data_IF_199557978309
#
_entry.id   IF_199557978309
#
_cell.length_a   1.000
_cell.length_b   1.000
_cell.length_c   1.000
_cell.angle_alpha   90.00
_cell.angle_beta   90.00
_cell.angle_gamma   90.00
#
_symmetry.space_group_name_H-M   'P 1'
#
loop_
_entity.id
_entity.type
_entity.pdbx_description
1 polymer ?
#
# COMPACT_ATOMS: atom_id res chain seq x y z
N UNK A 1 38.49 -8.07 2.71
CA UNK A 1 37.44 -8.62 3.59
C UNK A 1 37.08 -8.71 4.89
N UNK A 2 37.73 -8.96 5.45
CA UNK A 2 38.16 -8.80 7.11
C UNK A 2 37.00 -7.11 7.90
N UNK A 3 37.68 -6.30 6.93
CA UNK A 3 36.46 -4.61 7.65
C UNK A 3 34.91 -4.98 7.16
N UNK A 4 34.83 -4.96 5.93
CA UNK A 4 33.79 -4.96 4.80
C UNK A 4 32.56 -5.78 5.71
N UNK A 5 33.20 -7.41 5.95
CA UNK A 5 32.22 -8.18 6.76
C UNK A 5 31.85 -7.31 7.99
N UNK A 6 32.79 -6.59 9.22
CA UNK A 6 32.55 -6.42 10.10
C UNK A 6 31.95 -5.15 10.09
N UNK A 7 31.56 -4.65 9.22
CA UNK A 7 31.09 -3.32 8.80
C UNK A 7 29.45 -3.27 8.49
N UNK A 8 29.25 -4.48 7.83
CA UNK A 8 28.01 -4.99 7.42
C UNK A 8 27.39 -6.06 8.59
N UNK A 9 27.89 -6.50 9.08
CA UNK A 9 27.50 -7.33 10.67
C UNK A 9 27.10 -5.83 11.51
N UNK A 10 27.78 -4.92 11.86
CA UNK A 10 27.59 -3.97 12.76
C UNK A 10 26.25 -3.29 11.90
N UNK A 11 25.90 -3.06 10.86
CA UNK A 11 25.10 -2.21 10.20
C UNK A 11 23.81 -3.31 10.33
N UNK A 12 23.92 -4.72 10.00
CA UNK A 12 23.00 -5.28 9.98
C UNK A 12 22.28 -5.67 11.76
N UNK A 13 23.26 -5.37 12.75
CA UNK A 13 22.68 -5.79 13.94
C UNK A 13 22.49 -3.81 14.84
N UNK A 14 22.60 -3.19 14.25
CA UNK A 14 22.57 -1.79 14.55
C UNK A 14 20.81 -1.80 13.64
N UNK A 15 20.42 -2.33 12.46
CA UNK A 15 19.12 -2.01 12.36
C UNK A 15 18.20 -3.30 12.96
N UNK A 16 19.21 -4.25 13.38
CA UNK A 16 18.08 -5.21 14.46
C UNK A 16 17.68 -4.51 15.60
N UNK A 17 18.94 -3.68 15.97
CA UNK A 17 18.84 -3.17 17.15
C UNK A 17 18.12 -2.05 17.52
N UNK A 18 17.79 -1.16 16.41
CA UNK A 18 16.98 0.03 16.06
C UNK A 18 15.86 -0.50 15.92
N UNK A 19 15.43 -1.89 15.89
CA UNK A 19 14.40 -2.68 14.85
C UNK A 19 13.45 -2.93 16.77
N UNK A 20 14.59 -3.38 17.17
CA UNK A 20 14.25 -3.85 18.39
C UNK A 20 14.14 -2.78 19.98
N UNK A 21 14.56 -1.55 19.40
CA UNK A 21 14.48 -0.12 20.60
C UNK A 21 13.37 0.27 19.64
N UNK A 22 12.81 0.39 18.82
CA UNK A 22 11.71 1.05 18.42
C UNK A 22 10.14 0.33 18.77
N UNK A 23 10.31 -1.39 19.12
CA UNK A 23 9.43 -1.99 19.46
C UNK A 23 9.79 -1.85 21.49
N UNK A 24 10.65 -1.91 21.76
CA UNK A 24 11.12 -1.55 23.38
C UNK A 24 10.30 -0.32 23.92
N UNK A 25 10.47 0.85 22.72
CA UNK A 25 10.04 2.06 23.29
C UNK A 25 8.54 2.22 23.43
N UNK A 26 8.05 1.34 22.14
CA UNK A 26 5.99 1.46 21.77
C UNK A 26 5.98 0.84 22.80
N UNK A 27 6.73 -0.37 23.28
CA UNK A 27 5.89 -1.46 24.90
C UNK A 27 6.02 -0.23 26.17
N UNK A 28 6.75 0.62 26.15
CA UNK A 28 7.51 1.34 27.38
C UNK A 28 6.12 2.66 27.43
N UNK A 29 5.22 2.81 26.25
CA UNK A 29 4.88 3.68 26.05
C UNK A 29 3.53 2.91 26.72
N UNK A 30 3.26 1.70 26.88
CA UNK A 30 2.12 1.22 26.99
C UNK A 30 1.34 0.19 26.10
N UNK A 31 1.59 0.56 25.05
CA UNK A 31 1.25 -0.16 23.88
C UNK A 31 1.28 -1.69 23.63
N UNK A 32 0.56 -2.42 23.95
CA UNK A 32 0.71 -3.76 23.58
C UNK A 32 1.57 -4.85 22.11
N UNK A 33 1.85 -5.42 22.52
CA UNK A 33 2.04 -6.49 21.58
C UNK A 33 2.02 -6.92 20.55
N UNK A 34 0.27 -6.40 20.13
CA UNK A 34 -0.52 -6.81 19.59
C UNK A 34 -0.84 -5.82 18.72
N UNK A 35 -1.04 -4.98 19.60
CA UNK A 35 -0.69 -2.96 18.69
C UNK A 35 0.09 -2.76 18.14
N UNK A 36 0.95 -3.09 18.72
CA UNK A 36 2.87 -2.62 17.85
C UNK A 36 2.73 -3.91 16.20
N UNK A 37 2.04 -5.06 16.61
CA UNK A 37 1.99 -6.00 15.22
C UNK A 37 0.57 -5.21 14.55
N UNK A 38 0.02 -4.60 14.78
CA UNK A 38 -1.08 -4.14 14.18
C UNK A 38 -0.44 -2.63 13.74
N UNK A 39 0.48 -1.81 14.29
CA UNK A 39 1.18 -0.80 13.64
C UNK A 39 2.31 -0.77 12.49
N UNK A 40 3.10 -1.74 12.99
CA UNK A 40 4.01 -1.88 12.15
C UNK A 40 4.56 -2.96 11.16
N UNK A 41 2.99 -3.87 10.89
CA UNK A 41 2.87 -4.77 9.75
C UNK A 41 1.70 -4.41 9.34
N UNK A 42 1.10 -4.38 7.96
CA UNK A 42 0.03 -4.19 7.60
C UNK A 42 -0.32 -5.39 7.78
N UNK A 43 -0.77 -6.34 9.01
CA UNK A 43 -1.72 -6.81 8.97
C UNK A 43 -2.83 -7.05 9.44
N UNK A 44 -3.80 -6.88 8.26
CA UNK A 44 -5.35 -6.97 8.13
C UNK A 44 -5.29 -8.24 9.26
N UNK A 45 -5.66 -7.67 9.81
CA UNK A 45 -6.38 -8.35 11.06
C UNK A 45 -7.93 -8.85 10.84
N UNK A 46 -7.81 -9.56 9.65
CA UNK A 46 -9.27 -10.52 8.95
C UNK A 46 -9.69 -11.18 10.82
N UNK A 47 -8.82 -11.04 11.56
CA UNK A 47 -9.55 -11.68 12.95
C UNK A 47 -10.62 -11.04 13.69
N UNK A 48 -11.15 -10.25 13.44
CA UNK A 48 -12.15 -9.76 13.85
C UNK A 48 -13.19 -10.11 12.69
N UNK A 49 -13.54 -11.06 12.45
CA UNK A 49 -15.18 -11.72 11.55
C UNK A 49 -15.79 -11.99 12.83
N UNK A 50 -15.78 -11.02 14.20
CA UNK A 50 -16.61 -11.12 15.07
C UNK A 50 -18.15 -10.69 15.37
N UNK A 51 -19.07 -11.29 14.51
CA UNK A 51 -20.20 -11.04 13.85
C UNK A 51 -21.29 -10.70 14.69
N UNK A 52 -21.32 -10.05 15.10
CA UNK A 52 -22.59 -9.70 16.82
C UNK A 52 -24.15 -9.75 16.05
N UNK A 53 -25.44 -9.96 16.69
CA UNK A 53 -26.16 -10.27 16.86
C UNK A 53 -26.77 -8.88 15.59
N UNK A 54 -25.86 -7.19 15.66
CA UNK A 54 -26.08 -6.24 15.19
C UNK A 54 -25.87 -6.25 13.30
N UNK A 55 -25.46 -7.79 13.24
CA UNK A 55 -24.93 -7.49 11.74
C UNK A 55 -26.03 -8.45 10.94
N UNK A 56 -26.20 -7.61 9.60
CA UNK A 56 -27.46 -7.77 8.91
C UNK A 56 -26.82 -8.92 7.97
N UNK A 57 -27.59 -10.20 7.25
CA UNK A 57 -27.43 -10.97 6.41
C UNK A 57 -27.86 -10.07 4.92
N UNK A 58 -26.97 -10.02 3.86
CA UNK A 58 -27.58 -9.58 3.06
C UNK A 58 -28.34 -10.70 1.70
N UNK A 59 -29.62 -10.54 2.49
CA UNK A 59 -30.78 -11.14 2.16
C UNK A 59 -30.64 -11.69 0.33
N UNK A 60 -30.76 -10.79 -0.11
CA UNK A 60 -31.20 -10.70 -1.81
C UNK A 60 -29.57 -10.62 -2.69
N UNK A 61 -28.79 -10.83 -1.75
CA UNK A 61 -27.09 -9.99 -2.70
C UNK A 61 -27.41 -9.26 -3.23
N UNK A 62 -27.87 -8.14 -2.64
CA UNK A 62 -28.09 -7.25 -3.02
C UNK A 62 -28.37 -6.10 -1.71
N UNK A 63 -27.84 -4.69 -1.09
CA UNK A 63 -28.50 -3.93 -0.74
C UNK A 63 -27.93 -2.24 -0.97
N UNK A 64 -29.05 -1.41 -0.53
CA UNK A 64 -28.26 0.06 -0.97
C UNK A 64 -28.36 0.92 -0.02
N UNK A 65 -27.73 1.49 0.09
CA UNK A 65 -27.85 2.82 1.42
C UNK A 65 -27.94 4.17 0.80
N UNK A 66 -28.58 4.93 1.46
CA UNK A 66 -28.38 6.44 1.41
C UNK A 66 -26.63 7.12 1.30
N UNK A 67 -26.21 7.56 0.66
CA UNK A 67 -25.53 8.42 0.50
C UNK A 67 -24.84 9.09 2.05
N UNK A 68 -25.89 10.03 2.26
CA UNK A 68 -26.01 10.65 3.51
C UNK A 68 -25.55 10.11 4.96
N UNK A 69 -26.02 8.24 4.67
CA UNK A 69 -25.95 8.05 5.95
C UNK A 69 -24.25 7.04 6.38
N UNK A 70 -23.95 7.20 5.28
CA UNK A 70 -22.81 6.21 4.90
C UNK A 70 -21.51 7.51 4.72
N UNK A 71 -20.60 7.71 6.01
CA UNK A 71 -19.05 8.68 5.86
C UNK A 71 -18.27 7.78 5.81
N UNK A 72 -18.25 6.09 6.42
CA UNK A 72 -17.10 5.69 6.71
C UNK A 72 -17.28 4.13 6.04
N UNK A 73 -16.62 3.50 5.79
CA UNK A 73 -16.68 2.38 5.41
C UNK A 73 -15.11 1.25 5.90
N UNK A 74 -15.69 0.23 6.51
CA UNK A 74 -14.74 -1.08 7.28
C UNK A 74 -15.19 -2.15 6.75
N UNK A 75 -14.23 -2.73 5.70
CA UNK A 75 -14.42 -3.81 4.66
C UNK A 75 -13.68 -5.26 5.07
N UNK A 76 -14.10 -6.05 5.70
CA UNK A 76 -13.24 -7.60 5.85
C UNK A 76 -13.47 -8.46 4.75
N UNK A 77 -12.48 -9.10 3.76
CA UNK A 77 -12.88 -10.24 2.77
C UNK A 77 -12.38 -11.03 3.53
N UNK A 78 -13.05 -12.50 2.58
CA UNK A 78 -11.64 -13.42 2.91
C UNK A 78 -11.18 -14.18 1.67
N UNK A 79 -12.22 -14.35 0.48
CA UNK A 79 -11.93 -14.76 -0.86
C UNK A 79 -12.66 -14.46 -1.70
N UNK A 80 -12.21 -14.22 -3.18
CA UNK A 80 -12.59 -14.18 -4.19
C UNK A 80 -12.89 -12.81 -4.39
N UNK A 81 -13.15 -11.86 -5.18
CA UNK A 81 -12.94 -10.26 -5.74
C UNK A 81 -13.74 -9.63 -4.78
N UNK A 82 -12.75 -8.07 -4.67
CA UNK A 82 -13.55 -6.91 -4.08
C UNK A 82 -13.34 -5.69 -5.43
N UNK A 83 -14.23 -5.05 -5.91
CA UNK A 83 -14.73 -4.67 -6.70
C UNK A 83 -15.22 -3.19 -5.59
N UNK A 84 -14.74 -2.21 -5.69
CA UNK A 84 -15.33 -0.96 -5.21
C UNK A 84 -15.00 0.51 -6.28
N UNK A 85 -15.99 0.84 -6.43
CA UNK A 85 -15.86 1.49 -8.02
C UNK A 85 -17.26 3.15 -7.74
N UNK A 86 -16.98 4.08 -8.04
CA UNK A 86 -17.58 4.57 -8.59
C UNK A 86 -18.52 4.95 -9.67
N UNK A 87 -20.14 5.25 -9.63
CA UNK A 87 -20.87 4.92 -10.83
C UNK A 87 -22.05 6.52 -11.12
N UNK A 88 -22.56 6.11 -11.81
CA UNK A 88 -23.26 7.13 -11.93
C UNK A 88 -24.93 7.07 -10.83
N UNK A 89 -24.67 6.42 -9.63
CA UNK A 89 -25.69 6.27 -9.33
C UNK A 89 -26.10 7.42 -8.44
N UNK A 90 -27.54 7.21 -7.44
CA UNK A 90 -27.74 8.38 -6.33
C UNK A 90 -27.28 7.15 -5.44
N UNK A 91 -27.21 6.33 -4.96
CA UNK A 91 -27.27 5.37 -3.70
C UNK A 91 -25.73 4.62 -3.78
N UNK A 92 -25.55 4.26 -2.23
CA UNK A 92 -24.23 3.31 -2.42
C UNK A 92 -24.77 1.51 -2.50
N UNK A 93 -24.43 1.09 -3.48
CA UNK A 93 -24.64 -0.30 -3.53
C UNK A 93 -23.73 -1.50 -3.42
N UNK A 94 -24.15 -2.06 -2.93
CA UNK A 94 -23.67 -3.67 -2.27
C UNK A 94 -24.27 -4.70 -2.92
N UNK A 95 -23.57 -5.45 -3.46
CA UNK A 95 -23.65 -7.13 -4.87
C UNK A 95 -23.27 -7.70 -4.02
N UNK A 96 -23.14 -8.51 -4.08
CA UNK A 96 -22.70 -9.92 -3.54
C UNK A 96 -23.05 -11.31 -4.42
N UNK A 97 -21.72 -11.83 -5.22
CA UNK A 97 -22.30 -12.95 -6.22
C UNK A 97 -21.56 -14.29 -5.88
N UNK A 98 -22.21 -15.30 -6.06
CA UNK A 98 -21.08 -16.33 -5.23
C UNK A 98 -21.85 -17.58 -6.35
N UNK A 99 -20.47 -18.60 -7.14
CA UNK A 99 -21.00 -20.08 -8.08
C UNK A 99 -21.94 -20.44 -7.57
N UNK A 100 -22.67 -20.90 -6.21
CA UNK A 100 -24.15 -21.09 -5.80
C UNK A 100 -24.88 -20.52 -5.06
N UNK A 101 -26.09 -20.81 -4.30
CA UNK A 101 -26.75 -20.58 -3.47
C UNK A 101 -25.90 -20.25 -2.28
N UNK A 102 -25.99 -18.74 -1.26
CA UNK A 102 -25.66 -19.22 -0.33
C UNK A 102 -26.27 -19.25 1.08
N UNK A 103 -26.01 -20.19 1.90
CA UNK A 103 -26.84 -20.50 2.96
C UNK A 103 -26.46 -19.42 3.89
N UNK A 104 -27.41 -18.94 4.91
CA UNK A 104 -27.71 -17.89 5.77
C UNK A 104 -26.27 -17.45 6.31
N UNK A 105 -25.41 -18.00 7.30
CA UNK A 105 -24.70 -18.21 7.52
C UNK A 105 -23.53 -18.05 6.55
N UNK A 106 -23.31 -18.17 5.56
CA UNK A 106 -22.17 -18.38 4.20
C UNK A 106 -22.51 -16.81 3.23
N UNK A 107 -23.51 -15.96 3.79
CA UNK A 107 -23.85 -14.80 3.09
C UNK A 107 -23.20 -13.29 3.80
N UNK A 108 -22.83 -12.04 2.87
CA UNK A 108 -22.32 -10.80 3.59
C UNK A 108 -22.83 -11.00 4.69
N UNK A 109 -22.20 -10.35 6.05
CA UNK A 109 -22.99 -9.63 6.95
C UNK A 109 -22.56 -7.53 6.77
N UNK A 110 -23.72 -6.99 6.90
CA UNK A 110 -23.32 -5.48 7.10
C UNK A 110 -23.56 -5.20 8.11
N UNK A 111 -23.32 -3.87 8.53
CA UNK A 111 -24.12 -3.16 9.56
C UNK A 111 -23.60 -1.76 9.37
N UNK A 112 -24.37 -1.01 9.50
CA UNK A 112 -25.05 0.43 9.68
C UNK A 112 -24.60 1.13 10.77
N UNK A 113 -23.90 1.83 11.43
CA UNK A 113 -24.04 2.19 12.81
C UNK A 113 -22.83 3.79 13.11
N UNK A 114 -23.80 5.02 13.40
CA UNK A 114 -22.94 5.87 13.05
C UNK A 114 -22.01 6.59 12.09
N UNK A 115 -22.86 6.36 11.29
CA UNK A 115 -22.06 7.13 9.93
C UNK A 115 -21.08 5.66 9.01
N UNK A 116 -20.63 4.34 10.06
CA UNK A 116 -19.63 3.73 9.59
C UNK A 116 -20.21 2.02 8.83
N UNK A 117 -20.48 2.09 7.69
CA UNK A 117 -20.82 0.67 6.95
C UNK A 117 -19.89 -0.39 7.36
N UNK A 118 -19.85 -1.01 8.15
CA UNK A 118 -19.61 -2.21 8.19
C UNK A 118 -19.59 -3.81 7.69
N UNK A 119 -18.96 -4.34 6.64
CA UNK A 119 -18.93 -5.20 5.48
C UNK A 119 -18.00 -6.55 6.41
N UNK A 120 -18.72 -7.47 6.34
CA UNK A 120 -18.11 -8.98 6.91
C UNK A 120 -18.21 -9.75 5.74
N UNK A 121 -16.74 -10.50 5.47
CA UNK A 121 -17.12 -11.83 4.18
C UNK A 121 -18.70 -12.81 4.79
N UNK A 122 -18.72 -13.13 6.15
CA UNK A 122 -19.60 -14.40 6.27
C UNK A 122 -20.17 -13.99 8.41
N UNK A 123 -21.12 -14.87 8.41
CA UNK A 123 -21.04 -15.01 9.63
C UNK A 123 -19.25 -15.51 10.89
N UNK A 124 -19.63 -15.13 12.02
CA UNK A 124 -18.55 -16.05 12.88
C UNK A 124 -18.62 -17.52 12.75
N UNK A 125 -17.62 -18.11 12.54
CA UNK A 125 -17.40 -19.61 12.58
C UNK A 125 -17.58 -20.52 11.38
N UNK A 126 -18.21 -19.48 10.43
CA UNK A 126 -18.88 -20.57 9.07
C UNK A 126 -17.41 -21.00 9.01
N UNK A 127 -17.82 -22.51 8.23
CA UNK A 127 -16.30 -23.43 7.39
C UNK A 127 -16.56 -23.68 6.30
N UNK A 128 -15.79 -23.54 5.04
CA UNK A 128 -16.10 -23.97 3.91
C UNK A 128 -16.99 -22.90 2.91
N UNK A 129 -17.33 -22.01 2.95
CA UNK A 129 -17.57 -21.14 2.35
C UNK A 129 -16.77 -20.32 1.06
N UNK A 130 -17.81 -20.66 -0.30
CA UNK A 130 -17.20 -20.52 -1.45
C UNK A 130 -16.80 -19.35 -1.59
N UNK A 131 -15.73 -19.10 -2.50
CA UNK A 131 -15.21 -17.78 -3.01
C UNK A 131 -16.42 -17.00 -3.24
N UNK A 132 -16.20 -15.67 -2.89
CA UNK A 132 -17.29 -14.55 -3.62
C UNK A 132 -17.04 -13.19 -4.12
N UNK A 133 -17.83 -12.79 -4.94
CA UNK A 133 -17.50 -11.31 -5.32
C UNK A 133 -18.31 -10.10 -4.62
N UNK A 134 -17.47 -9.26 -4.33
CA UNK A 134 -17.95 -8.20 -4.08
C UNK A 134 -17.92 -6.69 -4.62
N UNK A 135 -18.96 -6.65 -5.15
CA UNK A 135 -19.05 -5.07 -5.77
C UNK A 135 -19.78 -3.88 -5.15
N UNK A 136 -19.08 -3.06 -4.70
CA UNK A 136 -19.57 -1.95 -3.47
C UNK A 136 -19.27 -1.04 -4.58
N UNK A 137 -20.68 -0.29 -5.17
CA UNK A 137 -20.69 0.93 -6.34
C UNK A 137 -21.03 2.10 -5.26
N UNK A 138 -20.49 3.25 -5.30
CA UNK A 138 -20.90 4.64 -4.87
C UNK A 138 -21.02 5.77 -5.72
N UNK A 139 -21.95 6.91 -5.70
CA UNK A 139 -22.03 7.79 -6.12
C UNK A 139 -20.91 8.70 -6.73
N UNK A 140 -20.83 9.20 -7.73
CA UNK A 140 -19.50 9.34 -7.94
C UNK A 140 -19.53 11.15 -7.44
N UNK A 141 -20.14 12.02 -6.78
CA UNK A 141 -20.20 13.17 -6.01
C UNK A 141 -19.87 12.60 -4.24
N UNK A 142 -20.21 11.08 -4.10
CA UNK A 142 -19.75 11.77 -2.72
C UNK A 142 -18.54 10.85 -2.33
N UNK A 143 -18.42 11.76 -1.12
CA UNK A 143 -16.63 11.57 -0.64
C UNK A 143 -16.93 10.83 1.05
N UNK A 144 -15.90 9.80 1.21
CA UNK A 144 -15.82 8.60 2.32
C UNK A 144 -15.11 9.93 3.59
N UNK A 145 -15.05 9.70 4.53
CA UNK A 145 -14.32 10.59 5.70
C UNK A 145 -12.96 9.70 5.79
N UNK A 146 -13.13 8.43 5.56
CA UNK A 146 -12.10 7.38 5.48
C UNK A 146 -12.84 5.95 4.99
N UNK A 147 -11.66 5.18 4.58
CA UNK A 147 -12.03 3.49 3.96
C UNK A 147 -11.22 2.52 4.29
N UNK A 148 -11.32 1.89 4.98
CA UNK A 148 -9.94 0.82 5.45
C UNK A 148 -11.27 -0.94 4.67
N UNK A 149 -10.25 -1.26 4.00
CA UNK A 149 -10.57 -2.45 3.05
C UNK A 149 -10.03 -3.04 3.41
N UNK A 150 -10.07 -4.39 3.57
CA UNK A 150 -9.05 -5.29 3.89
C UNK A 150 -9.31 -6.75 3.38
N UNK A 151 -8.29 -7.82 2.70
CA UNK A 151 -8.70 -9.46 2.50
C UNK A 151 -7.69 -9.91 2.87
N UNK A 152 -8.35 -11.75 3.05
CA UNK A 152 -7.44 -12.18 3.56
C UNK A 152 -6.49 -12.98 2.08
N UNK A 153 -7.30 -13.70 1.22
CA UNK A 153 -7.05 -14.45 -0.08
C UNK A 153 -8.04 -13.91 -1.26
N UNK A 154 -8.02 -12.48 -1.38
CA UNK A 154 -8.75 -12.23 -2.48
C UNK A 154 -8.21 -10.79 -3.19
N UNK A 155 -8.48 -10.41 -4.48
CA UNK A 155 -7.90 -9.36 -5.05
C UNK A 155 -8.93 -8.60 -5.08
N UNK A 156 -8.54 -7.44 -4.79
CA UNK A 156 -9.08 -5.69 -4.70
C UNK A 156 -8.70 -5.05 -5.88
N UNK A 157 -9.84 -4.13 -6.10
CA UNK A 157 -9.82 -3.43 -6.76
C UNK A 157 -10.68 -2.02 -6.55
N UNK A 158 -9.81 -0.91 -6.74
CA UNK A 158 -10.59 0.11 -6.03
C UNK A 158 -10.48 1.19 -6.88
N UNK A 159 -11.67 2.11 -7.48
CA UNK A 159 -11.19 3.05 -8.37
C UNK A 159 -12.37 4.00 -8.48
N UNK A 160 -11.62 5.45 -8.90
CA UNK A 160 -12.51 6.39 -8.66
C UNK A 160 -12.80 6.75 -7.52
N UNK A 161 -12.12 6.85 -6.68
CA UNK A 161 -12.90 6.97 -5.11
C UNK A 161 -12.33 8.38 -4.40
N UNK A 162 -13.39 9.27 -4.15
CA UNK A 162 -13.16 10.30 -3.22
C UNK A 162 -13.22 10.32 -1.55
N UNK A 163 -12.35 10.26 -1.16
CA UNK A 163 -11.92 10.15 0.63
C UNK A 163 -11.10 11.24 1.02
N UNK A 164 -11.91 12.47 2.31
CA UNK A 164 -11.26 13.20 2.95
C UNK A 164 -10.05 13.18 3.52
N UNK A 165 -9.59 11.81 4.22
CA UNK A 165 -8.80 11.65 5.60
C UNK A 165 -7.85 10.25 4.30
N UNK A 166 -8.61 9.32 4.93
CA UNK A 166 -7.80 8.08 4.75
C UNK A 166 -8.00 6.92 3.82
N UNK A 167 -7.54 6.67 3.31
CA UNK A 167 -8.00 5.46 1.95
C UNK A 167 -6.87 4.01 2.51
N UNK A 168 -7.30 3.31 3.32
CA UNK A 168 -6.33 1.97 3.56
C UNK A 168 -6.67 0.25 2.95
N UNK A 169 -5.98 0.19 1.88
CA UNK A 169 -5.71 -1.03 1.43
C UNK A 169 -5.14 -2.32 1.66
N UNK A 170 -5.53 -3.31 1.92
CA UNK A 170 -4.57 -4.51 2.22
C UNK A 170 -5.01 -5.81 2.01
N UNK A 171 -3.88 -6.61 1.80
CA UNK A 171 -4.06 -7.95 1.61
C UNK A 171 -3.03 -8.91 2.13
N UNK A 172 -3.09 -10.63 3.05
CA UNK A 172 -2.30 -11.01 2.76
C UNK A 172 -1.98 -11.74 1.76
N UNK A 173 -2.86 -12.22 0.91
CA UNK A 173 -2.73 -13.34 -0.11
C UNK A 173 -3.54 -12.57 -1.40
N UNK A 174 -3.23 -12.01 -2.05
CA UNK A 174 -3.74 -11.24 -3.42
C UNK A 174 -3.84 -9.92 -3.64
N UNK A 175 -3.62 -9.88 -5.14
CA UNK A 175 -3.16 -8.29 -5.91
C UNK A 175 -4.17 -7.30 -5.40
N UNK A 176 -3.29 -6.06 -5.51
CA UNK A 176 -3.95 -4.38 -4.64
C UNK A 176 -4.09 -3.75 -6.25
N UNK A 177 -5.65 -3.51 -6.70
CA UNK A 177 -5.03 -1.92 -7.61
C UNK A 177 -6.02 -1.25 -7.00
N UNK A 178 -5.07 0.46 -6.86
CA UNK A 178 -5.61 1.68 -6.69
C UNK A 178 -6.15 2.08 -8.04
N UNK A 179 -6.91 3.28 -8.44
CA UNK A 179 -6.79 3.56 -9.16
C UNK A 179 -7.45 4.89 -9.74
N UNK A 180 -6.99 6.32 -9.85
CA UNK A 180 -7.77 7.35 -10.23
C UNK A 180 -9.03 7.83 -8.88
N UNK A 181 -8.16 7.21 -7.63
CA UNK A 181 -8.66 7.74 -6.42
C UNK A 181 -8.00 8.90 -5.56
N UNK A 182 -8.76 9.91 -4.76
CA UNK A 182 -7.89 11.22 -4.48
C UNK A 182 -8.14 11.22 -2.72
N UNK A 183 -7.31 11.31 -2.27
CA UNK A 183 -7.23 11.21 -0.44
C UNK A 183 -6.40 12.02 -0.52
N UNK A 184 -6.20 12.51 1.55
CA UNK A 184 -5.16 12.98 2.16
C UNK A 184 -4.28 11.95 1.95
N UNK A 185 -4.25 10.55 2.56
CA UNK A 185 -3.44 9.62 2.86
C UNK A 185 -4.35 8.51 2.26
N UNK A 186 -3.01 7.55 1.64
CA UNK A 186 -3.22 6.50 0.86
C UNK A 186 -2.32 5.53 1.32
N UNK A 187 -2.55 4.35 2.30
CA UNK A 187 -1.93 3.32 2.19
C UNK A 187 -2.62 2.25 1.53
N UNK A 188 -1.60 1.34 1.18
CA UNK A 188 -1.71 0.12 0.21
C UNK A 188 -0.60 -0.94 0.67
N UNK A 189 -0.82 -2.30 1.17
CA UNK A 189 -0.16 -3.13 1.53
C UNK A 189 -0.32 -4.60 1.32
N UNK A 190 0.36 -5.65 1.17
CA UNK A 190 0.10 -6.71 0.62
C UNK A 190 1.87 -7.85 1.25
N UNK A 191 1.19 -9.00 1.75
CA UNK A 191 2.17 -9.81 2.47
C UNK A 191 2.75 -10.88 0.81
N UNK A 192 2.14 -11.51 0.23
CA UNK A 192 1.65 -12.17 -0.73
C UNK A 192 1.00 -11.70 -2.05
N UNK A 193 1.65 -10.76 -2.69
CA UNK A 193 0.60 -10.29 -4.26
C UNK A 193 1.40 -8.88 -4.71
N UNK A 194 1.13 -8.53 -5.49
CA UNK A 194 1.28 -7.50 -6.16
C UNK A 194 0.59 -5.75 -5.70
N UNK A 195 0.89 -4.45 -5.27
CA UNK A 195 0.23 -3.51 -4.97
C UNK A 195 0.60 -2.61 -6.44
N UNK A 196 -0.47 -2.38 -6.95
CA UNK A 196 -0.53 -0.98 -8.10
C UNK A 196 -1.29 0.10 -8.36
N UNK A 197 -0.32 1.42 -8.15
CA UNK A 197 -1.26 2.64 -7.80
C UNK A 197 -1.21 3.22 -8.90
N UNK A 198 -2.30 3.72 -9.65
CA UNK A 198 -2.08 4.28 -10.23
C UNK A 198 -3.33 5.66 -10.78
N UNK A 199 -2.67 6.56 -11.34
CA UNK A 199 -3.96 8.20 -11.07
C UNK A 199 -4.39 8.49 -9.84
N UNK A 200 -3.79 7.89 -8.83
CA UNK A 200 -4.09 8.84 -7.74
C UNK A 200 -3.43 9.79 -7.51
N UNK A 201 -4.27 10.82 -6.14
CA UNK A 201 -3.38 12.07 -5.75
C UNK A 201 -4.30 12.26 -4.36
N UNK A 202 -2.78 12.30 -3.85
CA UNK A 202 -3.15 12.28 -2.44
C UNK A 202 -1.70 13.02 -1.64
N UNK A 203 -1.98 13.59 -0.65
CA UNK A 203 -0.45 14.28 0.04
C UNK A 203 0.59 13.35 0.39
N UNK A 204 0.16 11.86 1.20
CA UNK A 204 1.21 11.07 1.81
C UNK A 204 0.40 10.41 1.20
N UNK A 205 1.44 9.14 0.35
CA UNK A 205 1.50 7.87 0.08
C UNK A 205 2.45 6.71 0.80
N UNK A 206 1.81 5.76 1.13
CA UNK A 206 2.43 4.60 2.20
C UNK A 206 2.18 3.81 1.45
N UNK A 207 3.48 2.14 0.72
CA UNK A 207 3.36 1.33 0.08
C UNK A 207 4.15 0.21 0.15
N UNK A 208 4.01 -0.74 1.27
CA UNK A 208 4.33 -1.93 1.67
C UNK A 208 4.38 -3.71 1.11
N UNK A 209 5.19 -4.05 0.74
CA UNK A 209 5.00 -5.55 0.69
C UNK A 209 6.19 -6.36 1.12
N UNK A 210 5.47 -7.36 1.40
CA UNK A 210 6.74 -8.36 1.91
C UNK A 210 7.00 -9.24 0.68
N UNK A 211 6.44 -9.92 0.16
CA UNK A 211 6.77 -10.51 -1.22
C UNK A 211 6.05 -10.47 -2.47
N UNK A 212 6.19 -9.97 -3.19
CA UNK A 212 4.90 -8.79 -4.28
C UNK A 212 5.76 -7.66 -5.28
N UNK A 213 5.86 -7.30 -6.28
CA UNK A 213 5.61 -5.96 -7.25
C UNK A 213 5.06 -5.01 -6.18
N UNK A 214 5.31 -3.71 -6.09
CA UNK A 214 5.01 -2.36 -6.23
C UNK A 214 5.29 -1.55 -7.37
N UNK A 215 3.92 -1.33 -8.20
CA UNK A 215 3.89 -0.72 -9.23
C UNK A 215 3.43 0.49 -8.89
N UNK A 216 3.99 2.09 -8.69
CA UNK A 216 3.17 3.32 -8.50
C UNK A 216 3.26 4.22 -9.33
N UNK A 217 2.44 5.27 -9.69
CA UNK A 217 2.42 5.87 -10.94
C UNK A 217 1.11 6.94 -10.76
N UNK A 218 1.49 7.84 -9.49
CA UNK A 218 0.53 8.46 -8.45
C UNK A 218 1.11 10.44 -8.14
N UNK A 219 0.18 11.18 -8.01
CA UNK A 219 0.58 12.70 -7.47
C UNK A 219 0.55 12.44 -5.86
N UNK A 220 1.78 12.47 -5.41
CA UNK A 220 1.82 13.17 -3.94
C UNK A 220 2.86 13.90 -4.05
N UNK A 221 2.54 13.77 -2.43
CA UNK A 221 4.22 15.19 -1.62
C UNK A 221 4.97 14.43 -1.08
N UNK A 222 4.32 13.66 -0.54
CA UNK A 222 5.21 12.53 0.17
C UNK A 222 5.10 11.13 -0.21
N UNK A 223 6.22 10.39 -0.90
CA UNK A 223 5.97 9.11 -1.08
C UNK A 223 6.84 7.98 -0.42
N UNK A 224 6.30 6.81 0.45
CA UNK A 224 6.80 5.77 1.51
C UNK A 224 6.81 4.15 0.98
N UNK A 225 8.22 3.84 0.38
CA UNK A 225 7.88 2.95 -0.42
C UNK A 225 8.71 1.86 -0.14
N UNK A 226 8.27 0.61 0.39
CA UNK A 226 8.77 -0.84 1.35
C UNK A 226 8.76 -1.97 0.72
N UNK A 227 9.78 -2.61 0.37
CA UNK A 227 9.58 -3.99 0.18
C UNK A 227 10.57 -5.13 0.55
N UNK A 228 10.35 -6.36 0.96
CA UNK A 228 11.32 -7.14 1.73
C UNK A 228 12.07 -7.87 0.48
N UNK A 229 11.28 -8.71 0.15
CA UNK A 229 11.50 -9.59 -1.16
C UNK A 229 10.68 -8.91 -2.51
N UNK A 230 10.67 -8.03 -3.42
CA UNK A 230 9.99 -7.76 -4.58
C UNK A 230 10.45 -6.92 -5.55
N UNK A 231 9.87 -6.44 -6.46
CA UNK A 231 10.33 -5.41 -7.09
C UNK A 231 9.41 -4.14 -6.83
N UNK A 232 10.48 -2.83 -6.72
CA UNK A 232 9.36 -1.84 -6.86
C UNK A 232 10.16 -0.70 -8.26
N UNK A 233 9.05 -0.25 -8.66
CA UNK A 233 8.68 0.33 -9.79
C UNK A 233 7.86 1.67 -9.44
N UNK A 234 8.54 3.02 -9.73
CA UNK A 234 8.06 3.98 -9.51
C UNK A 234 7.99 4.98 -10.58
N UNK A 235 7.18 5.41 -11.56
CA UNK A 235 6.99 5.50 -12.25
C UNK A 235 6.42 7.55 -12.38
N UNK A 236 6.80 8.27 -13.30
CA UNK A 236 6.50 9.59 -13.36
C UNK A 236 6.50 10.62 -12.21
N UNK A 237 7.63 10.21 -10.90
CA UNK A 237 7.65 10.67 -9.87
C UNK A 237 7.30 12.53 -10.16
N UNK A 238 6.29 12.86 -9.38
CA UNK A 238 5.80 14.78 -9.50
C UNK A 238 7.28 15.44 -9.06
N UNK A 239 7.54 16.55 -9.50
CA UNK A 239 8.71 17.32 -9.63
C UNK A 239 7.75 17.90 -7.58
N UNK A 240 9.02 18.09 -6.94
CA UNK A 240 8.95 18.28 -5.31
C UNK A 240 8.50 17.32 -4.55
N UNK A 241 8.23 16.02 -4.80
CA UNK A 241 7.83 15.22 -4.37
C UNK A 241 9.07 14.49 -3.32
N UNK A 242 8.48 14.60 -2.18
CA UNK A 242 9.64 13.50 -1.17
C UNK A 242 9.90 12.11 -1.43
N UNK A 243 10.60 11.84 -1.66
CA UNK A 243 10.24 9.89 -1.95
C UNK A 243 11.40 9.62 -0.97
N UNK A 244 11.33 8.19 0.25
CA UNK A 244 11.97 7.48 0.93
C UNK A 244 11.33 6.36 0.28
N UNK A 245 12.43 5.08 -0.50
CA UNK A 245 12.17 3.90 -0.99
C UNK A 245 13.12 2.75 -0.35
N UNK A 246 12.58 1.73 0.06
CA UNK A 246 13.25 0.72 0.34
C UNK A 246 13.40 -0.66 0.14
N UNK A 247 14.78 -1.21 0.03
CA UNK A 247 13.91 -2.75 -0.61
C UNK A 247 15.20 -3.69 0.25
N UNK A 248 14.79 -4.71 0.63
CA UNK A 248 15.47 -5.63 1.51
C UNK A 248 16.68 -6.37 -0.07
N UNK A 249 15.73 -7.02 -0.65
CA UNK A 249 16.11 -7.76 -1.88
C UNK A 249 14.98 -7.18 -2.88
N UNK A 250 15.55 -7.15 -3.95
CA UNK A 250 14.80 -6.91 -5.44
C UNK A 250 15.17 -5.55 -6.19
N UNK A 251 15.22 -5.69 -7.42
CA UNK A 251 14.94 -4.21 -8.20
C UNK A 251 14.24 -3.05 -7.57
N UNK A 252 15.24 -1.79 -7.61
CA UNK A 252 14.38 -0.43 -7.35
C UNK A 252 14.08 0.27 -9.12
N UNK A 253 13.42 0.75 -9.30
CA UNK A 253 13.02 1.40 -10.96
C UNK A 253 12.31 2.37 -10.69
N UNK A 254 13.08 3.68 -10.58
CA UNK A 254 12.17 4.81 -10.62
C UNK A 254 12.82 5.82 -11.78
N UNK A 255 11.85 6.77 -12.04
CA UNK A 255 11.57 7.56 -13.17
C UNK A 255 11.20 9.08 -12.47
N UNK A 256 11.64 9.84 -12.60
CA UNK A 256 11.39 11.13 -12.84
C UNK A 256 10.36 12.12 -13.42
N UNK A 257 9.31 12.55 -13.42
CA UNK A 257 8.82 13.46 -14.23
C UNK A 257 9.65 14.65 -14.53
N UNK A 258 10.01 15.73 -13.84
CA UNK A 258 10.81 16.39 -14.13
C UNK A 258 11.95 17.00 -13.10
N UNK A 259 13.22 17.42 -13.00
CA UNK A 259 14.27 17.32 -12.19
C UNK A 259 14.44 18.56 -11.53
N UNK A 260 13.44 18.67 -10.90
CA UNK A 260 13.23 20.35 -10.18
C UNK A 260 13.61 20.70 -8.67
N UNK A 261 14.49 21.97 -8.29
CA UNK A 261 14.21 22.16 -7.32
C UNK A 261 14.35 21.75 -6.10
N UNK A 262 14.92 21.39 -5.01
CA UNK A 262 14.66 20.82 -3.64
C UNK A 262 13.68 19.76 -3.74
N UNK A 263 13.44 18.66 -4.79
CA UNK A 263 13.57 17.54 -4.68
C UNK A 263 14.24 16.87 -4.24
N UNK A 264 14.04 15.71 -2.57
CA UNK A 264 14.36 15.02 -1.71
C UNK A 264 14.37 13.31 -2.22
N UNK A 265 15.12 12.30 -2.96
CA UNK A 265 14.71 10.93 -3.15
C UNK A 265 15.65 10.07 -2.55
N UNK A 266 15.75 9.31 -1.11
CA UNK A 266 16.26 8.68 -0.85
C UNK A 266 15.85 7.68 -1.09
N UNK A 267 16.76 6.27 -1.33
CA UNK A 267 16.41 4.94 -1.88
C UNK A 267 17.81 3.76 -1.15
N UNK A 268 17.13 3.22 -0.20
CA UNK A 268 18.51 1.74 0.09
C UNK A 268 17.23 0.49 -0.20
N UNK A 269 19.21 -0.24 -0.28
CA UNK A 269 19.02 -1.21 -0.79
C UNK A 269 20.00 -2.49 -0.01
N UNK A 270 19.93 -3.59 0.32
CA UNK A 270 20.73 -4.46 1.07
C UNK A 270 21.02 -4.96 -0.25
N UNK A 271 20.42 -5.59 -1.69
CA UNK A 271 21.16 -6.58 -2.49
C UNK A 271 19.71 -6.29 -3.65
N UNK A 272 20.34 -5.79 -4.29
CA UNK A 272 19.31 -5.35 -5.89
C UNK A 272 20.21 -4.35 -6.34
N UNK A 273 19.45 -4.21 -7.40
CA UNK A 273 19.86 -2.79 -8.83
C UNK A 273 18.80 -1.88 -8.37
N UNK A 274 19.75 -0.72 -8.32
CA UNK A 274 18.85 0.93 -8.54
C UNK A 274 18.84 1.12 -10.31
N UNK A 275 17.78 1.26 -10.53
CA UNK A 275 17.85 2.13 -12.20
C UNK A 275 17.04 3.84 -11.48
N UNK A 276 17.48 4.61 -12.45
CA UNK A 276 17.33 5.83 -11.75
C UNK A 276 17.15 6.65 -13.42
N UNK A 277 15.98 6.81 -13.37
CA UNK A 277 16.26 7.86 -15.08
C UNK A 277 15.82 8.84 -14.32
N UNK A 278 16.50 10.31 -14.44
CA UNK A 278 16.28 11.83 -14.11
C UNK A 278 16.80 12.55 -15.28
N UNK A 279 15.96 13.54 -15.70
CA UNK A 279 15.68 14.11 -16.88
C UNK A 279 16.56 15.54 -16.66
N UNK A 280 18.16 15.52 -16.73
CA UNK A 280 18.33 16.95 -16.33
C UNK A 280 20.04 16.34 -15.49
N UNK A 281 19.82 17.49 -14.39
CA UNK A 281 21.16 17.69 -13.48
C UNK A 281 20.51 16.72 -12.10
N UNK A 282 21.88 15.85 -11.44
CA UNK A 282 21.12 15.63 -10.05
C UNK A 282 22.16 15.74 -9.38
N UNK A 283 21.75 16.16 -7.95
CA UNK A 283 23.15 16.05 -7.14
C UNK A 283 22.71 14.52 -6.19
N UNK A 284 24.13 14.15 -6.83
CA UNK A 284 24.10 11.96 -6.43
C UNK A 284 24.51 12.06 -5.22
N UNK A 285 24.56 11.83 -4.43
CA UNK A 285 25.58 10.68 -2.96
C UNK A 285 24.70 9.23 -3.44
N UNK A 286 25.88 8.44 -3.67
CA UNK A 286 25.84 7.60 -3.66
C UNK A 286 26.92 6.82 -2.76
N UNK A 287 26.70 5.58 -2.12
CA UNK A 287 27.02 5.16 -0.96
C UNK A 287 26.79 3.35 -1.75
N UNK A 288 27.90 2.79 -1.78
CA UNK A 288 28.26 0.89 -1.70
C UNK A 288 29.22 0.41 -0.95
N UNK A 289 28.96 -0.68 -0.35
CA UNK A 289 29.82 -1.81 -0.15
C UNK A 289 30.41 -2.77 -1.28
N UNK A 290 29.51 -2.82 -2.32
CA UNK A 290 29.61 -3.54 -3.37
C UNK A 290 28.91 -3.38 -4.26
N UNK A 291 29.24 -2.36 -5.29
CA UNK A 291 28.38 -2.27 -6.80
C UNK A 291 29.12 -0.86 -7.51
N UNK A 292 29.08 -1.50 -8.26
CA UNK A 292 29.23 0.00 -9.50
C UNK A 292 28.38 0.96 -10.00
N UNK A 293 28.51 1.88 -9.84
CA UNK A 293 28.19 3.42 -10.76
C UNK A 293 28.20 3.10 -12.26
N UNK A 294 27.00 3.10 -12.97
CA UNK A 294 26.94 2.89 -14.44
C UNK A 294 26.34 4.08 -15.03
N UNK A 295 26.55 4.25 -16.01
CA UNK A 295 26.03 5.45 -16.61
C UNK A 295 26.36 6.74 -16.71
N UNK A 296 25.72 8.26 -17.19
CA UNK A 296 26.39 9.08 -17.36
C UNK A 296 25.39 10.17 -16.45
N UNK A 297 26.32 10.88 -15.97
CA UNK A 297 25.63 11.44 -14.78
C UNK A 297 25.89 13.22 -15.41
N UNK A 298 25.02 14.40 -15.38
CA UNK A 298 25.86 15.48 -15.28
C UNK A 298 25.31 15.92 -13.81
N UNK A 299 26.03 16.01 -12.91
CA UNK A 299 26.27 16.18 -11.59
C UNK A 299 26.14 18.08 -11.34
N UNK A 300 25.34 18.75 -10.46
CA UNK A 300 24.89 20.19 -10.51
C UNK A 300 25.39 19.82 -9.00
N UNK A 301 26.06 20.37 -8.15
CA UNK A 301 26.03 20.71 -6.74
C UNK A 301 25.13 22.00 -5.71
N UNK A 302 23.44 21.10 -5.17
CA UNK A 302 23.41 22.22 -4.74
C UNK A 302 21.84 22.63 -5.28
N UNK A 303 21.59 22.41 -6.37
CA UNK A 303 20.91 23.47 -7.73
C UNK A 303 19.64 21.90 -7.91
N UNK A 304 19.52 20.81 -8.01
CA UNK A 304 18.71 19.86 -8.44
C UNK A 304 18.38 18.57 -8.17
N UNK A 305 17.18 17.82 -8.16
CA UNK A 305 17.12 16.98 -7.22
C UNK A 305 18.07 16.48 -6.20
N UNK A 306 18.18 16.64 -4.48
CA UNK A 306 18.79 15.83 -4.08
C UNK A 306 18.72 14.22 -3.95
N UNK A 307 19.60 13.66 -4.70
CA UNK A 307 19.36 11.99 -4.79
C UNK A 307 20.37 11.22 -3.92
N UNK A 308 19.73 10.58 -2.85
CA UNK A 308 20.85 9.68 -2.18
C UNK A 308 20.61 8.12 -1.93
N UNK A 309 21.28 7.46 -2.88
CA UNK A 309 21.45 5.79 -2.80
C UNK A 309 22.40 5.24 -2.20
N UNK A 310 21.86 4.57 -1.45
CA UNK A 310 22.37 3.30 -0.30
C UNK A 310 22.42 2.09 -0.91
N UNK A 311 23.47 1.31 -0.68
CA UNK A 311 23.54 -0.18 -1.39
C UNK A 311 24.26 -1.10 -0.79
N UNK A 312 23.71 -2.35 -0.07
CA UNK A 312 25.35 -3.29 0.33
C UNK A 312 25.66 -3.29 -0.99
N UNK A 313 24.83 -3.90 -1.69
CA UNK A 313 25.89 -5.24 -2.58
C UNK A 313 24.32 -4.77 -3.83
N UNK A 314 24.66 -4.11 -5.29
CA UNK A 314 23.88 -4.03 -6.35
C UNK A 314 24.66 -2.54 -7.41
N UNK A 315 24.34 -2.73 -8.49
CA UNK A 315 24.52 -1.24 -9.29
C UNK A 315 23.39 -0.30 -9.01
N UNK A 316 24.11 0.86 -9.00
CA UNK A 316 23.45 2.05 -9.73
C UNK A 316 23.25 2.42 -11.27
N UNK A 317 22.50 2.50 -11.74
CA UNK A 317 22.33 2.09 -12.91
C UNK A 317 21.81 3.76 -13.87
N UNK A 318 22.30 4.38 -14.03
CA UNK A 318 21.75 5.80 -14.72
C UNK A 318 21.15 5.68 -16.03
N UNK A 319 20.03 6.28 -16.71
CA UNK A 319 19.68 6.37 -17.88
C UNK A 319 18.39 5.75 -17.94
N UNK A 320 17.98 5.75 -19.04
CA UNK A 320 16.22 5.15 -19.51
C UNK A 320 15.99 3.84 -19.09
N UNK A 321 15.15 3.96 -17.84
CA UNK A 321 14.15 2.58 -17.74
C UNK A 321 14.08 1.72 -18.76
N UNK A 322 15.02 0.13 -18.56
CA UNK A 322 14.26 -0.70 -19.61
C UNK A 322 12.88 -1.13 -19.76
N UNK A 323 12.28 -1.14 -20.70
CA UNK A 323 10.67 -1.17 -21.00
C UNK A 323 10.41 -2.86 -20.15
#
# INVERSE_FOLDING_TARGET
MKKAVKTALVIALLLIMAGAMLVAVELLRGTSLQELVNNGSFTISVTDLGVDAKYKACESGAESFSPDEVQRIDLGWIAGTVKFESGNGQQIKLAEQAARELKDGEKLRWKLENGTLSLRYCANGQRNVPEKDLTLTVPADWTAEWIDAGATSGDMTLRGLSVEKKLEVGATSGDLRVENCVCDRLEAGATSGSVTLQGCVCRKLEVTTTSGEIAVRCEAEEMSLGSTSGNIRCEDVPPLCEVDCGATSGTVRMSLRDAQNRQQIKIDTTSGDVYLDVPGAMDLDYDTVSGDLRGSLTQDEGLCPRVEVETTSGDLILGKLPA
#
